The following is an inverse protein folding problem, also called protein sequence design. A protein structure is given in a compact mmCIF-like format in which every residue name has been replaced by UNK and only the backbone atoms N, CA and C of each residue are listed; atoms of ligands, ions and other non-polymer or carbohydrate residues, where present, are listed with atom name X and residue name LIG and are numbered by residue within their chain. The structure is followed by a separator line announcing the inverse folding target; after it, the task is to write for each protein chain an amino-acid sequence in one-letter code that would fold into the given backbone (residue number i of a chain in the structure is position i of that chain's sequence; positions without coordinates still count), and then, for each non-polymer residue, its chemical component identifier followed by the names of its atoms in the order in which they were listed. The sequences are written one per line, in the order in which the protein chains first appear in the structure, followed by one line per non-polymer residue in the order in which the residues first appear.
data_IF_616082324141
#
_entry.id   IF_616082324141
#
_cell.length_a   1.000
_cell.length_b   1.000
_cell.length_c   1.000
_cell.angle_alpha   90.00
_cell.angle_beta   90.00
_cell.angle_gamma   90.00
#
_symmetry.space_group_name_H-M   'P 1'
#
loop_
_entity.id
_entity.type
_entity.pdbx_description
1 polymer ?
#
# COMPACT_ATOMS: atom_id res chain seq x y z
N UNK A 1 14.76 -7.92 9.88
CA UNK A 1 13.76 -8.71 10.87
C UNK A 1 14.16 -9.96 10.49
N UNK A 2 14.56 -10.84 11.45
CA UNK A 2 14.37 -12.86 11.34
C UNK A 2 12.97 -12.96 11.84
N UNK A 3 12.26 -13.36 11.04
CA UNK A 3 11.11 -14.48 11.03
C UNK A 3 11.71 -15.90 10.84
N UNK A 4 11.16 -16.42 12.44
CA UNK A 4 11.12 -17.88 12.20
C UNK A 4 9.36 -18.19 12.48
N UNK A 5 9.25 -19.50 12.24
CA UNK A 5 8.40 -20.18 12.35
C UNK A 5 9.06 -21.41 12.90
N UNK A 6 8.61 -22.26 14.45
CA UNK A 6 8.33 -23.30 15.03
C UNK A 6 7.09 -24.41 14.96
N UNK A 7 7.31 -25.22 13.87
CA UNK A 7 5.82 -26.26 13.45
C UNK A 7 5.92 -26.12 12.06
N UNK A 8 4.99 -27.19 11.93
CA UNK A 8 4.64 -27.80 10.41
C UNK A 8 4.44 -26.94 9.48
N UNK A 9 5.10 -26.80 7.98
CA UNK A 9 4.58 -26.04 7.27
C UNK A 9 3.34 -26.16 6.87
N UNK A 10 2.49 -27.59 7.00
CA UNK A 10 1.39 -27.95 6.77
C UNK A 10 0.04 -27.40 6.80
N UNK A 11 0.97 -27.07 8.29
CA UNK A 11 -0.47 -26.48 9.13
C UNK A 11 -0.80 -24.80 9.88
N UNK A 12 0.02 -23.98 8.52
CA UNK A 12 -0.25 -23.21 7.97
C UNK A 12 -1.41 -22.32 6.87
N UNK A 13 -1.73 -21.66 7.07
CA UNK A 13 -2.82 -20.38 5.91
C UNK A 13 -1.90 -20.79 4.60
N UNK A 14 -2.90 -20.69 3.62
CA UNK A 14 -2.06 -20.15 2.45
C UNK A 14 -1.59 -18.53 2.40
N UNK A 15 -2.08 -17.80 2.88
CA UNK A 15 -1.63 -16.49 3.22
C UNK A 15 -0.12 -16.68 4.06
N UNK A 16 -0.07 -17.50 4.84
CA UNK A 16 0.96 -17.49 6.08
C UNK A 16 1.96 -18.40 5.12
N UNK A 17 1.74 -19.32 4.37
CA UNK A 17 3.16 -19.78 3.50
C UNK A 17 3.65 -18.70 2.40
N UNK A 18 2.36 -18.30 1.49
CA UNK A 18 2.96 -17.01 0.81
C UNK A 18 4.03 -15.88 1.84
N UNK A 19 3.68 -15.77 2.74
CA UNK A 19 4.50 -14.58 3.69
C UNK A 19 5.65 -15.59 3.92
N UNK A 20 5.93 -16.55 4.31
CA UNK A 20 7.06 -17.54 4.76
C UNK A 20 7.71 -17.70 3.19
N UNK A 21 7.07 -17.67 2.08
CA UNK A 21 8.34 -17.73 1.21
C UNK A 21 8.77 -16.17 0.73
N UNK A 22 7.57 -15.17 0.94
CA UNK A 22 8.33 -13.98 0.83
C UNK A 22 9.15 -13.56 1.95
N UNK A 23 9.40 -14.44 3.15
CA UNK A 23 10.29 -13.58 3.92
C UNK A 23 11.82 -14.54 3.67
N UNK A 24 11.56 -15.09 3.29
CA UNK A 24 13.34 -16.66 2.83
C UNK A 24 13.44 -16.49 1.35
N UNK A 25 12.95 -15.77 0.47
CA UNK A 25 13.09 -15.32 -0.98
C UNK A 25 14.34 -14.37 -1.20
N UNK A 26 15.68 -15.12 -1.29
CA UNK A 26 16.70 -14.48 -1.29
C UNK A 26 17.30 -13.41 -2.43
N UNK A 27 16.15 -13.80 -3.23
CA UNK A 27 16.36 -12.81 -4.61
C UNK A 27 15.33 -11.59 -4.63
N UNK A 28 14.16 -11.50 -3.35
CA UNK A 28 13.56 -10.46 -3.26
C UNK A 28 13.75 -9.20 -2.14
N UNK A 29 14.35 -8.46 -1.70
CA UNK A 29 14.04 -7.19 -1.08
C UNK A 29 12.95 -6.36 -0.70
N UNK A 30 11.98 -6.24 -0.05
CA UNK A 30 10.96 -5.25 0.22
C UNK A 30 11.51 -4.69 1.40
N UNK A 31 11.36 -3.31 1.19
CA UNK A 31 11.96 -2.03 1.83
C UNK A 31 10.39 -0.97 1.78
N UNK A 32 10.37 -1.57 3.48
CA UNK A 32 8.84 -0.75 3.53
C UNK A 32 9.58 0.48 4.75
N UNK A 33 9.05 1.89 3.97
CA UNK A 33 9.46 3.03 4.77
C UNK A 33 8.04 3.52 5.98
N UNK A 34 8.03 3.76 6.79
CA UNK A 34 6.95 3.73 7.87
C UNK A 34 7.40 5.35 7.89
N UNK A 35 5.89 5.99 7.80
CA UNK A 35 5.86 7.59 8.07
C UNK A 35 4.83 7.87 8.76
N UNK A 36 5.07 8.99 9.13
CA UNK A 36 3.31 9.62 9.65
C UNK A 36 2.84 10.91 8.59
N UNK A 37 3.81 11.17 7.34
CA UNK A 37 3.29 11.44 6.74
C UNK A 37 1.70 11.15 6.00
N UNK A 38 0.97 12.61 5.32
CA UNK A 38 0.10 12.07 4.60
C UNK A 38 0.35 12.04 2.96
N UNK A 39 1.63 12.33 2.88
CA UNK A 39 1.62 12.76 1.49
C UNK A 39 3.01 12.00 1.13
N UNK A 40 2.78 11.03 -0.28
CA UNK A 40 3.90 10.59 -1.24
C UNK A 40 4.93 11.46 -1.66
N UNK A 41 6.55 11.19 -2.03
CA UNK A 41 6.85 12.33 -2.50
C UNK A 41 6.74 12.93 -3.64
N UNK A 42 5.29 12.61 -4.69
CA UNK A 42 4.83 13.11 -5.82
C UNK A 42 3.58 13.51 -5.49
N UNK A 43 3.84 13.83 -4.08
CA UNK A 43 2.53 14.88 -3.43
C UNK A 43 1.20 14.57 -3.19
N UNK A 44 1.05 13.13 -3.57
CA UNK A 44 -0.29 12.56 -4.05
C UNK A 44 -0.72 11.92 -2.21
N UNK A 45 -1.68 12.75 -1.72
CA UNK A 45 -2.42 12.05 -0.45
C UNK A 45 -2.23 10.44 -0.87
N UNK A 46 -1.83 9.89 0.39
CA UNK A 46 -2.45 8.46 0.85
C UNK A 46 -3.01 7.75 1.86
N UNK A 47 -3.69 6.71 2.20
CA UNK A 47 -4.37 6.29 3.07
C UNK A 47 -3.59 4.69 3.12
N UNK A 48 -3.37 4.66 4.70
CA UNK A 48 -2.39 3.14 4.66
C UNK A 48 -0.99 3.07 4.14
N UNK A 49 -1.06 2.89 2.80
CA UNK A 49 -0.12 2.55 2.14
C UNK A 49 -0.39 3.15 0.62
N UNK A 50 1.30 3.32 -0.11
CA UNK A 50 1.39 3.73 -1.00
C UNK A 50 2.62 3.22 -2.00
N UNK A 51 2.26 2.37 -3.17
CA UNK A 51 3.28 1.91 -3.74
C UNK A 51 4.55 3.02 -4.31
N UNK A 52 5.71 2.68 -4.38
CA UNK A 52 7.08 3.68 -4.97
C UNK A 52 7.69 2.99 -6.04
N UNK A 53 7.93 1.85 -6.26
CA UNK A 53 8.75 1.60 -7.54
C UNK A 53 9.35 -0.26 -6.86
N UNK A 54 9.85 -0.74 -8.34
CA UNK A 54 10.32 -1.36 -8.10
C UNK A 54 11.55 -1.65 -9.08
N UNK A 55 12.57 -1.81 -8.52
CA UNK A 55 14.20 -2.13 -9.43
C UNK A 55 14.58 -3.45 -9.55
N UNK A 56 14.72 -3.74 -10.48
CA UNK A 56 15.06 -5.30 -11.52
C UNK A 56 16.57 -5.21 -11.82
N UNK A 57 17.42 -6.35 -11.81
CA UNK A 57 18.48 -6.47 -11.65
C UNK A 57 19.63 -7.48 -11.63
N UNK A 58 20.61 -7.73 -11.40
CA UNK A 58 21.25 -8.58 -11.18
C UNK A 58 22.14 -8.37 -9.66
N UNK A 59 22.39 -9.78 -9.22
CA UNK A 59 23.59 -9.84 -7.70
C UNK A 59 23.86 -10.81 -8.31
N UNK A 60 25.43 -10.74 -8.15
CA UNK A 60 26.20 -12.29 -8.00
C UNK A 60 25.98 -13.20 -8.95
N UNK A 61 25.05 -12.79 -10.41
CA UNK A 61 24.45 -13.37 -11.73
C UNK A 61 23.30 -14.01 -11.54
N UNK A 62 22.96 -13.80 -10.16
CA UNK A 62 21.32 -14.54 -10.03
C UNK A 62 20.18 -12.82 -10.33
N UNK A 63 18.86 -13.22 -10.83
CA UNK A 63 18.09 -12.21 -10.92
C UNK A 63 17.37 -11.64 -9.42
N UNK A 64 17.30 -10.62 -9.49
CA UNK A 64 17.29 -9.83 -7.93
C UNK A 64 15.97 -8.50 -8.43
N UNK A 65 14.95 -8.56 -7.50
CA UNK A 65 14.44 -7.13 -7.14
C UNK A 65 13.98 -6.54 -5.95
N UNK A 66 14.47 -5.19 -5.97
CA UNK A 66 13.90 -4.01 -4.68
C UNK A 66 12.44 -3.39 -5.22
N UNK A 67 11.56 -3.73 -4.22
CA UNK A 67 10.34 -3.35 -3.87
C UNK A 67 10.30 -2.22 -2.66
N UNK A 68 10.15 -1.43 -3.56
CA UNK A 68 9.74 -0.21 -2.31
C UNK A 68 8.60 0.34 -2.34
N UNK A 69 7.78 0.43 -1.05
CA UNK A 69 6.51 0.68 -0.28
C UNK A 69 6.74 1.73 1.00
N UNK A 70 5.43 2.64 0.61
CA UNK A 70 5.82 3.46 1.86
C UNK A 70 4.36 3.03 2.83
N UNK A 71 4.39 3.28 3.90
CA UNK A 71 3.04 2.70 4.85
C UNK A 71 3.13 3.97 5.89
N UNK A 72 1.68 4.53 6.60
CA UNK A 72 1.56 5.18 7.70
C UNK A 72 0.91 4.27 8.48
N UNK A 73 1.76 3.76 9.62
CA UNK A 73 1.78 2.58 10.54
C UNK A 73 -0.02 3.15 11.29
N UNK A 74 0.17 4.57 11.67
CA UNK A 74 -1.51 5.37 12.58
C UNK A 74 -2.55 4.60 11.63
N UNK A 75 -2.35 4.66 10.34
CA UNK A 75 -3.87 4.38 9.78
C UNK A 75 -3.90 3.25 9.14
N UNK A 76 -2.91 2.00 9.22
CA UNK A 76 -2.98 0.74 8.83
C UNK A 76 -3.66 0.19 10.35
N UNK A 77 -3.17 0.85 12.03
CA UNK A 77 -3.79 0.02 13.12
C UNK A 77 -4.73 0.58 13.07
N UNK A 78 -5.58 1.66 12.61
CA UNK A 78 -6.90 2.56 12.76
C UNK A 78 -7.80 1.76 12.01
N UNK A 79 -7.25 1.30 10.84
CA UNK A 79 -8.52 0.79 9.90
C UNK A 79 -8.16 -0.88 10.43
N UNK A 80 -7.65 -1.74 10.35
CA UNK A 80 -7.26 -3.28 11.34
C UNK A 80 -8.39 -3.11 12.45
N UNK A 81 -7.95 -1.81 13.42
CA UNK A 81 -8.75 -1.90 14.37
C UNK A 81 -10.25 -1.63 14.08
N UNK A 82 -10.65 -1.07 13.47
CA UNK A 82 -11.86 -0.83 12.97
C UNK A 82 -12.68 -1.87 12.33
N UNK A 83 -11.55 -2.87 11.64
CA UNK A 83 -12.55 -3.93 11.52
C UNK A 83 -12.16 -5.26 11.78
N UNK A 84 -11.38 -5.27 13.06
CA UNK A 84 -11.12 -5.94 13.66
C UNK A 84 -10.71 -7.38 13.40
N UNK A 85 -9.10 -6.58 12.31
CA UNK A 85 -8.38 -7.73 11.93
C UNK A 85 -7.30 -7.28 11.93
N UNK A 86 -6.41 -7.21 13.41
CA UNK A 86 -5.30 -6.08 13.81
C UNK A 86 -4.35 -7.03 12.61
N UNK A 87 -3.11 -6.46 11.77
CA UNK A 87 -2.24 -6.67 10.74
C UNK A 87 -2.46 -7.39 9.43
N UNK A 88 -3.83 -7.47 9.37
CA UNK A 88 -4.63 -7.62 8.14
C UNK A 88 -3.99 -6.88 6.83
N UNK A 89 -4.14 -5.71 7.11
CA UNK A 89 -3.87 -4.30 5.61
C UNK A 89 -2.16 -4.26 5.96
N UNK A 90 -1.88 -4.14 7.15
CA UNK A 90 0.34 -4.37 7.32
C UNK A 90 0.52 -5.64 6.45
N UNK A 91 -0.23 -6.93 6.20
CA UNK A 91 0.14 -8.00 5.25
C UNK A 91 -0.13 -8.01 3.93
N UNK A 92 -1.09 -7.06 3.74
CA UNK A 92 -1.56 -6.50 2.04
C UNK A 92 -0.52 -6.06 1.23
N UNK A 93 -0.20 -4.38 2.76
CA UNK A 93 0.81 -3.80 1.81
C UNK A 93 2.51 -4.51 1.70
N UNK A 94 2.88 -5.57 2.26
CA UNK A 94 3.98 -5.78 2.33
C UNK A 94 3.73 -7.18 1.01
N UNK A 95 2.79 -7.73 1.20
CA UNK A 95 2.70 -8.70 0.11
C UNK A 95 2.06 -7.99 -1.39
N UNK A 96 1.88 -7.22 -1.21
CA UNK A 96 1.93 -6.36 -2.56
C UNK A 96 2.67 -5.76 -2.97
N UNK A 97 3.74 -5.60 -2.31
CA UNK A 97 5.30 -5.32 -2.96
C UNK A 97 6.51 -6.10 -2.88
N UNK A 98 5.83 -7.58 -2.41
CA UNK A 98 6.40 -8.19 -2.58
C UNK A 98 5.89 -9.08 -4.13
N UNK A 99 4.74 -9.08 -4.51
CA UNK A 99 3.95 -9.46 -5.83
C UNK A 99 4.77 -8.31 -6.80
N UNK A 100 4.95 -7.39 -6.21
CA UNK A 100 5.13 -6.57 -7.22
C UNK A 100 6.91 -6.68 -8.39
N UNK A 101 7.66 -7.48 -6.80
CA UNK A 101 8.75 -7.45 -7.04
C UNK A 101 9.06 -9.19 -7.95
N UNK A 102 8.22 -10.29 -7.55
CA UNK A 102 7.64 -11.43 -8.44
C UNK A 102 7.85 -10.60 -10.00
N UNK A 103 6.66 -9.90 -9.92
CA UNK A 103 6.63 -9.61 -11.04
C UNK A 103 7.64 -8.86 -12.34
N UNK A 104 8.39 -8.10 -11.30
CA UNK A 104 9.47 -7.37 -11.72
C UNK A 104 10.55 -8.36 -12.02
N UNK A 105 10.74 -9.69 -11.62
CA UNK A 105 11.59 -10.62 -12.51
C UNK A 105 10.96 -11.41 -13.46
N UNK A 106 9.78 -11.97 -13.10
CA UNK A 106 9.23 -12.41 -14.48
C UNK A 106 9.40 -12.08 -15.32
N UNK A 107 9.11 -10.45 -15.60
CA UNK A 107 9.13 -9.52 -16.74
C UNK A 107 10.55 -9.24 -17.52
N UNK A 108 11.51 -9.15 -16.01
CA UNK A 108 12.80 -8.79 -16.34
C UNK A 108 12.87 -7.07 -16.68
N UNK A 109 11.95 -6.40 -15.86
CA UNK A 109 11.99 -4.96 -16.03
C UNK A 109 11.41 -4.26 -14.63
N UNK A 110 11.92 -3.47 -14.40
CA UNK A 110 11.74 -2.05 -13.63
C UNK A 110 10.45 -1.54 -13.47
N UNK A 111 9.68 -1.34 -12.77
CA UNK A 111 8.57 -0.29 -12.44
C UNK A 111 8.88 1.02 -11.32
N UNK A 112 8.13 2.09 -11.60
CA UNK A 112 8.47 3.59 -11.47
C UNK A 112 6.90 3.92 -10.65
N UNK A 113 6.74 4.27 -9.75
CA UNK A 113 5.43 5.27 -9.17
C UNK A 113 4.42 6.19 -10.10
N UNK A 114 5.27 6.78 -11.34
CA UNK A 114 4.53 6.98 -12.56
C UNK A 114 3.99 6.22 -13.61
N UNK A 115 4.91 4.79 -13.58
CA UNK A 115 4.04 4.25 -14.49
C UNK A 115 3.16 3.22 -14.28
N UNK A 116 3.68 2.86 -12.46
CA UNK A 116 2.36 1.38 -11.94
C UNK A 116 2.32 0.53 -12.88
N UNK A 117 3.12 -0.06 -13.87
CA UNK A 117 3.20 -1.25 -14.58
C UNK A 117 2.44 -2.43 -13.73
N UNK A 118 3.18 -2.69 -12.59
CA UNK A 118 2.43 -4.18 -12.19
C UNK A 118 1.59 -3.61 -10.81
N UNK A 119 1.33 -2.33 -10.19
CA UNK A 119 0.68 -1.88 -9.00
C UNK A 119 -1.07 -2.71 -8.94
N UNK A 120 -1.48 -2.60 -10.15
CA UNK A 120 -3.13 -3.43 -10.26
C UNK A 120 -2.72 -4.49 -10.42
N UNK A 121 -2.03 -5.61 -10.42
CA UNK A 121 -2.12 -6.80 -10.65
C UNK A 121 -1.36 -7.29 -9.04
N UNK A 122 0.01 -7.24 -8.54
CA UNK A 122 0.22 -7.05 -7.26
C UNK A 122 -0.46 -6.73 -6.11
N UNK A 123 -1.38 -5.78 -6.29
CA UNK A 123 -2.60 -5.44 -4.93
C UNK A 123 -3.42 -6.56 -5.38
N UNK A 124 -4.07 -6.77 -6.39
CA UNK A 124 -5.34 -7.83 -6.52
C UNK A 124 -4.41 -9.29 -6.33
N UNK A 125 -3.49 -9.50 -6.28
CA UNK A 125 -2.84 -10.97 -5.83
C UNK A 125 -2.62 -10.95 -4.16
N UNK A 126 -2.14 -9.83 -3.80
CA UNK A 126 -1.87 -9.63 -2.51
C UNK A 126 -3.09 -10.01 -1.03
N UNK A 127 -3.26 -10.54 -0.17
CA UNK A 127 -3.97 -10.93 0.62
C UNK A 127 -5.32 -10.02 0.97
N UNK A 128 -6.29 -10.12 1.26
CA UNK A 128 -7.31 -8.68 1.53
C UNK A 128 -7.07 -8.19 2.39
N UNK A 129 -7.13 -6.46 2.11
CA UNK A 129 -7.19 -5.18 3.24
C UNK A 129 -8.22 -5.98 4.43
N UNK A 130 -7.87 -5.50 5.20
CA UNK A 130 -9.01 -5.44 6.77
C UNK A 130 -10.66 -5.12 6.49
N UNK A 131 -10.50 -4.78 5.44
CA UNK A 131 -11.77 -3.68 4.44
C UNK A 131 -11.89 -3.22 3.17
N UNK A 132 -12.79 -1.95 2.88
CA UNK A 132 -12.55 -1.04 2.00
C UNK A 132 -13.02 0.30 3.13
N UNK A 133 -12.61 1.29 2.34
CA UNK A 133 -12.92 2.40 2.37
C UNK A 133 -13.45 3.26 0.86
N UNK A 134 -14.06 4.19 1.80
CA UNK A 134 -14.34 5.14 0.33
C UNK A 134 -13.89 6.52 0.63
N UNK A 135 -13.37 7.34 -0.54
CA UNK A 135 -12.75 8.45 -0.88
C UNK A 135 -13.37 9.44 -1.22
N UNK A 136 -14.03 10.08 -0.71
CA UNK A 136 -14.39 11.82 -1.27
C UNK A 136 -13.87 12.90 -0.96
N UNK A 137 -13.98 14.27 -1.97
CA UNK A 137 -13.55 15.58 -2.08
C UNK A 137 -14.67 16.47 -1.21
N UNK A 138 -13.89 17.46 -0.61
CA UNK A 138 -15.05 18.56 0.39
C UNK A 138 -14.52 19.47 0.30
N UNK A 139 -15.20 20.57 -0.28
CA UNK A 139 -14.93 22.30 -0.11
C UNK A 139 -15.16 22.51 1.33
N UNK A 140 -14.63 23.07 1.70
CA UNK A 140 -15.13 23.65 3.40
C UNK A 140 -15.85 22.91 4.41
N UNK A 141 -15.46 21.47 3.84
CA UNK A 141 -16.90 20.27 4.80
C UNK A 141 -17.92 20.39 4.22
N UNK A 142 -17.94 21.23 3.12
CA UNK A 142 -19.54 21.10 2.49
C UNK A 142 -19.29 20.33 1.02
N UNK A 143 -20.24 20.01 0.52
CA UNK A 143 -20.82 19.46 -0.54
C UNK A 143 -19.50 17.59 -1.09
N UNK A 144 -19.44 16.84 -0.46
CA UNK A 144 -19.07 15.28 -0.57
C UNK A 144 -19.02 14.68 -2.17
N UNK A 145 -18.36 14.89 -2.95
CA UNK A 145 -17.84 14.30 -3.91
C UNK A 145 -16.92 13.52 -4.58
N UNK A 146 -17.09 13.02 -5.85
CA UNK A 146 -16.21 11.54 -5.84
C UNK A 146 -14.94 11.85 -6.32
N UNK A 147 -15.28 12.87 -7.29
CA UNK A 147 -13.79 13.60 -7.90
C UNK A 147 -14.09 15.12 -7.58
N UNK A 148 -12.72 15.04 -8.25
CA UNK A 148 -11.82 16.89 -7.77
C UNK A 148 -12.64 17.59 -8.92
N UNK A 149 -13.04 18.57 -9.02
CA UNK A 149 -13.78 19.62 -9.69
C UNK A 149 -12.08 19.59 -10.77
N UNK A 150 -12.63 19.67 -12.06
CA UNK A 150 -11.42 19.80 -13.18
C UNK A 150 -10.75 20.98 -13.62
N UNK A 151 -11.60 21.91 -13.09
CA UNK A 151 -11.36 23.35 -13.08
C UNK A 151 -10.66 24.41 -12.09
N UNK A 152 -9.54 25.29 -11.98
CA UNK A 152 -9.13 26.41 -11.05
C UNK A 152 -9.80 25.94 -9.57
N UNK A 153 -9.34 25.33 -9.21
CA UNK A 153 -9.64 24.93 -7.67
C UNK A 153 -8.77 25.39 -6.86
N UNK A 154 -9.19 26.68 -6.09
CA UNK A 154 -8.13 26.87 -4.99
C UNK A 154 -7.74 25.63 -3.60
N UNK A 155 -6.46 25.01 -3.59
CA UNK A 155 -6.51 23.88 -3.03
C UNK A 155 -6.56 24.05 -1.68
N UNK A 156 -6.40 25.03 -0.67
CA UNK A 156 -6.38 25.54 0.75
C UNK A 156 -7.00 25.43 1.05
N UNK A 157 -8.76 25.02 0.25
CA UNK A 157 -9.86 25.15 0.50
C UNK A 157 -10.54 23.43 -0.04
N UNK A 158 -9.78 22.62 -0.17
CA UNK A 158 -10.04 21.21 -0.47
C UNK A 158 -9.58 20.84 0.33
N UNK A 159 -10.05 19.10 0.66
CA UNK A 159 -9.84 18.31 1.47
C UNK A 159 -10.20 16.92 1.14
N UNK A 160 -9.47 16.09 1.15
CA UNK A 160 -9.51 14.64 0.76
C UNK A 160 -9.99 13.99 2.05
N UNK A 161 -10.92 12.81 1.90
CA UNK A 161 -11.75 12.37 3.29
C UNK A 161 -11.38 10.83 2.59
N UNK A 162 -10.93 10.24 3.81
CA UNK A 162 -10.75 8.45 3.77
C UNK A 162 -12.32 8.11 5.20
N UNK A 163 -13.02 7.30 4.45
CA UNK A 163 -13.88 6.98 5.22
C UNK A 163 -14.71 5.47 5.27
N UNK A 164 -15.53 4.87 6.42
CA UNK A 164 -15.72 3.67 6.53
C UNK A 164 -16.60 2.82 5.20
N UNK A 165 -17.08 2.78 4.72
CA UNK A 165 -18.19 2.22 3.68
C UNK A 165 -19.99 2.15 4.01
N UNK A 166 -19.99 2.45 5.38
CA UNK A 166 -21.16 3.13 5.86
C UNK A 166 -20.98 4.79 6.50
N UNK A 167 -19.64 5.44 6.27
CA UNK A 167 -19.85 6.25 6.09
C UNK A 167 -19.47 6.75 8.23
N UNK A 168 -19.57 6.00 8.80
CA UNK A 168 -19.78 6.40 10.52
C UNK A 168 -18.82 6.49 10.92
N UNK A 169 -17.58 6.26 10.45
CA UNK A 169 -16.35 6.25 10.76
C UNK A 169 -15.54 7.39 9.46
N UNK A 170 -15.00 8.78 9.57
CA UNK A 170 -13.70 8.94 9.35
C UNK A 170 -12.46 8.95 9.88
N UNK A 171 -12.04 8.03 9.10
CA UNK A 171 -10.25 7.24 9.11
C UNK A 171 -9.51 8.78 8.83
N UNK A 172 -9.75 9.35 8.04
CA UNK A 172 -8.43 10.46 8.07
C UNK A 172 -9.02 11.78 7.51
N UNK A 173 -8.88 12.90 7.26
CA UNK A 173 -8.65 13.90 6.51
C UNK A 173 -7.39 15.08 6.27
N UNK A 174 -7.29 14.78 4.91
CA UNK A 174 -6.00 15.97 4.63
C UNK A 174 -6.49 16.68 3.74
N UNK A 175 -5.84 18.14 3.74
CA UNK A 175 -5.92 19.04 2.93
C UNK A 175 -5.23 19.08 1.14
N UNK A 176 -6.09 19.21 0.81
CA UNK A 176 -5.57 19.05 -0.90
C UNK A 176 -4.29 21.00 -1.01
N UNK A 177 -3.12 20.19 -1.00
CA UNK A 177 -2.07 21.30 -1.26
C UNK A 177 -1.70 21.64 -2.72
N UNK A 178 -1.20 22.56 -2.80
CA UNK A 178 -0.88 23.25 -4.49
C UNK A 178 0.01 21.96 -4.77
N UNK A 179 0.38 22.01 -6.12
CA UNK A 179 1.46 21.32 -6.82
C UNK A 179 2.17 22.36 -7.40
#
# INVERSE_FOLDING_TARGET
MNASFDGEYTDLSDEAQNFLHAVYNPNITVDILATSNDYGDNGYAFFCGTYKKVVYGYSKGEEVAHSYQVVNPNDLRQFDEYHQQPGQTSLHELMESYNAALMSISNCSSDDEGKRKYYKSSHQNAPPQSGTFKVYYTKNGRDLRKKLPSVNINPSKWYIYYSSESGDKIFKKIPITNR
#
